data_IF_566525312770
#
_entry.id   IF_566525312770
#
_cell.length_a   1.000
_cell.length_b   1.000
_cell.length_c   1.000
_cell.angle_alpha   90.00
_cell.angle_beta   90.00
_cell.angle_gamma   90.00
#
_symmetry.space_group_name_H-M   'P 1'
#
loop_
_entity.id
_entity.type
_entity.pdbx_description
1 polymer ?
#
# COMPACT_ATOMS: atom_id res chain seq x y z
N UNK A 1 -3.08 -1.95 10.27
CA UNK A 1 -2.39 -2.45 10.10
C UNK A 1 -0.55 -1.95 10.51
N UNK A 2 0.01 -3.23 10.94
CA UNK A 2 0.97 -3.52 11.56
C UNK A 2 2.20 -3.61 10.62
N UNK A 3 4.10 -2.65 11.25
CA UNK A 3 4.74 -2.79 10.47
C UNK A 3 5.03 -5.03 10.73
N UNK A 4 5.53 -5.24 9.67
CA UNK A 4 5.57 -6.39 9.15
C UNK A 4 4.37 -7.26 8.24
N UNK A 5 3.16 -6.47 8.66
CA UNK A 5 1.85 -7.51 8.01
C UNK A 5 2.07 -7.61 6.89
N UNK A 6 2.24 -9.12 6.04
CA UNK A 6 1.99 -9.24 4.46
C UNK A 6 0.75 -8.94 4.25
N UNK A 7 0.20 -8.03 3.15
CA UNK A 7 -0.84 -7.54 2.51
C UNK A 7 -0.57 -7.65 0.95
N UNK A 8 -2.38 -7.84 0.55
CA UNK A 8 -2.29 -7.90 -1.23
C UNK A 8 -3.07 -6.52 -1.48
N UNK A 9 -2.49 -5.64 -2.69
CA UNK A 9 -2.91 -4.56 -2.86
C UNK A 9 -3.99 -4.72 -3.68
N UNK A 10 -5.00 -4.35 -3.08
CA UNK A 10 -6.60 -4.37 -3.89
C UNK A 10 -7.05 -3.16 -4.24
N UNK A 11 -7.86 -2.79 -5.78
CA UNK A 11 -8.22 -1.85 -6.55
C UNK A 11 -8.69 -0.78 -5.85
N UNK A 12 -8.66 0.56 -5.67
CA UNK A 12 -9.30 1.50 -5.41
C UNK A 12 -9.24 2.61 -6.29
N UNK A 13 -10.21 3.69 -5.39
CA UNK A 13 -10.72 4.91 -6.70
C UNK A 13 -8.94 5.74 -6.24
N UNK A 14 -8.80 6.02 -4.84
CA UNK A 14 -7.78 6.80 -4.55
C UNK A 14 -5.89 6.15 -5.16
N UNK A 15 -5.99 4.17 -5.25
CA UNK A 15 -5.16 3.84 -6.34
C UNK A 15 -4.74 4.26 -7.68
N UNK A 16 -6.41 4.71 -8.40
CA UNK A 16 -6.35 4.57 -9.96
C UNK A 16 -6.09 5.84 -9.85
N UNK A 17 -5.95 7.38 -8.90
CA UNK A 17 -5.59 8.73 -8.54
C UNK A 17 -4.25 8.63 -9.29
N UNK A 18 -3.96 7.95 -7.88
CA UNK A 18 -2.26 7.98 -8.11
C UNK A 18 -1.64 7.15 -9.48
N UNK A 19 -2.43 6.48 -10.16
CA UNK A 19 -1.83 5.51 -11.04
C UNK A 19 -1.11 4.36 -11.25
N UNK A 20 -1.75 3.83 -9.67
CA UNK A 20 -0.51 2.56 -9.40
C UNK A 20 -1.69 1.41 -9.36
N UNK A 21 -2.50 1.48 -10.34
CA UNK A 21 -3.07 0.35 -10.55
C UNK A 21 -2.38 -1.11 -11.16
N UNK A 22 -1.17 -0.95 -11.54
CA UNK A 22 -0.16 -1.83 -12.00
C UNK A 22 0.13 -2.73 -10.89
N UNK A 23 -0.21 -1.98 -9.24
CA UNK A 23 0.14 -2.81 -8.61
C UNK A 23 -0.75 -3.61 -7.62
N UNK A 24 -2.11 -3.53 -8.35
CA UNK A 24 -3.26 -4.23 -7.69
C UNK A 24 -2.56 -5.99 -7.68
N UNK A 25 -3.20 -6.52 -6.82
CA UNK A 25 -2.74 -8.17 -6.54
C UNK A 25 -0.97 -8.40 -6.74
N UNK A 26 -0.27 -7.22 -6.36
CA UNK A 26 0.99 -7.65 -5.77
C UNK A 26 0.95 -7.84 -4.27
N UNK A 27 1.62 -8.95 -3.65
CA UNK A 27 1.87 -8.52 -2.39
C UNK A 27 3.14 -8.31 -1.80
N UNK A 28 2.70 -7.20 -0.98
CA UNK A 28 3.91 -6.57 0.17
C UNK A 28 3.85 -6.52 1.40
N UNK A 29 4.46 -6.17 1.64
CA UNK A 29 4.90 -6.40 3.51
C UNK A 29 5.06 -4.68 4.08
N UNK A 30 3.94 -4.60 4.97
CA UNK A 30 3.96 -3.16 5.45
C UNK A 30 5.26 -2.91 6.13
N UNK A 31 5.68 -1.83 5.64
CA UNK A 31 7.20 -1.15 6.63
C UNK A 31 6.64 -0.21 7.31
N UNK A 32 5.70 0.39 6.86
CA UNK A 32 5.53 1.89 7.94
C UNK A 32 3.82 2.05 7.59
N UNK A 33 3.72 2.46 8.90
CA UNK A 33 1.88 3.17 9.09
C UNK A 33 1.80 4.87 9.01
N UNK A 34 1.11 5.10 8.03
CA UNK A 34 1.22 6.24 7.67
C UNK A 34 -0.55 7.32 7.65
N UNK A 35 -0.98 6.51 8.52
CA UNK A 35 -2.89 6.89 8.97
C UNK A 35 -2.45 7.30 9.79
N UNK A 36 -1.51 7.99 10.54
CA UNK A 36 -2.05 8.76 11.47
C UNK A 36 -2.45 10.28 11.39
N UNK A 37 -3.24 10.80 12.84
CA UNK A 37 -4.04 11.46 13.00
C UNK A 37 -2.99 13.09 12.14
N UNK A 38 -4.19 13.69 11.31
CA UNK A 38 -3.53 15.24 10.74
C UNK A 38 -3.25 14.98 9.54
N UNK A 39 -2.63 13.59 8.79
CA UNK A 39 -2.21 13.38 7.47
C UNK A 39 -3.21 13.56 6.47
N UNK A 40 -2.96 14.15 5.23
CA UNK A 40 -4.34 14.61 3.91
C UNK A 40 -4.02 12.98 3.50
N UNK A 41 -2.97 12.48 3.19
CA UNK A 41 -2.33 11.16 2.27
C UNK A 41 -3.01 9.71 3.66
N UNK A 42 -3.73 9.36 3.97
CA UNK A 42 -3.21 7.79 4.32
C UNK A 42 -3.02 6.99 3.65
N UNK A 43 -2.14 5.95 4.31
CA UNK A 43 -2.32 4.88 3.67
C UNK A 43 -0.59 4.13 4.45
N UNK A 44 0.04 3.65 3.66
CA UNK A 44 1.49 2.72 4.60
C UNK A 44 2.12 2.94 2.91
N UNK A 45 3.63 2.81 3.71
CA UNK A 45 4.81 2.15 2.88
C UNK A 45 4.71 0.58 3.22
N UNK A 46 5.08 0.05 1.55
CA UNK A 46 5.16 -1.52 1.71
C UNK A 46 6.26 -1.48 0.90
N UNK A 47 7.05 -2.59 1.27
CA UNK A 47 8.33 -3.42 0.50
C UNK A 47 7.41 -4.53 -0.22
N UNK A 48 7.24 -4.23 -1.87
CA UNK A 48 6.75 -5.19 -2.86
C UNK A 48 7.79 -6.43 -2.78
N UNK A 49 7.20 -8.07 -2.83
CA UNK A 49 8.20 -9.18 -2.44
C UNK A 49 8.14 -9.17 -3.98
N UNK A 50 7.77 -8.67 -5.22
CA UNK A 50 8.43 -8.36 -6.16
C UNK A 50 8.95 -7.15 -6.89
N UNK A 51 9.66 -6.44 -7.37
CA UNK A 51 9.91 -5.43 -7.64
C UNK A 51 9.09 -5.01 -8.97
N UNK A 52 8.51 -3.78 -9.28
CA UNK A 52 8.16 -2.79 -10.24
C UNK A 52 8.33 -1.71 -10.40
N UNK A 53 9.21 -1.67 -12.07
CA UNK A 53 10.11 -0.50 -12.26
C UNK A 53 11.94 -0.49 -11.51
N UNK A 54 12.23 -1.61 -11.24
CA UNK A 54 13.11 -1.67 -10.49
C UNK A 54 12.83 -1.07 -9.07
N UNK A 55 11.76 -0.66 -8.32
CA UNK A 55 11.76 -0.93 -7.12
C UNK A 55 10.66 -1.51 -6.20
N UNK A 56 11.14 -1.60 -5.02
CA UNK A 56 10.67 -1.91 -4.23
C UNK A 56 9.53 -1.15 -3.23
N UNK A 57 9.99 -0.25 -2.83
CA UNK A 57 9.23 0.67 -1.49
C UNK A 57 8.02 1.79 -2.83
N UNK A 58 7.17 1.00 -1.66
CA UNK A 58 5.65 2.24 -2.60
C UNK A 58 4.70 2.55 -1.74
N UNK A 59 4.24 3.82 -1.68
CA UNK A 59 3.47 4.02 -0.89
C UNK A 59 1.75 3.64 -1.78
N UNK A 60 0.86 2.91 -0.49
CA UNK A 60 -0.02 2.58 -1.03
C UNK A 60 -1.09 3.18 -0.17
N UNK A 61 -2.48 3.68 -0.47
CA UNK A 61 -3.24 4.39 -0.09
C UNK A 61 -4.33 3.64 0.94
N UNK A 62 -4.48 3.77 1.85
CA UNK A 62 -5.35 2.92 3.01
C UNK A 62 -6.52 2.07 2.60
N UNK A 63 -7.23 2.85 1.80
CA UNK A 63 -8.72 2.22 0.82
C UNK A 63 -7.92 0.96 0.11
N UNK A 64 -6.45 0.70 -0.67
CA UNK A 64 -6.22 -0.50 -1.10
C UNK A 64 -5.70 -1.43 -0.12
N UNK A 65 -6.11 -1.60 1.23
CA UNK A 65 -5.58 -2.62 2.09
C UNK A 65 -6.71 -2.78 2.38
N UNK A 66 -7.12 -4.05 2.75
CA UNK A 66 -8.36 -4.68 3.64
C UNK A 66 -7.17 -4.65 4.91
N UNK A 67 -7.72 -3.99 6.09
CA UNK A 67 -7.69 -4.49 7.77
C UNK A 67 -8.32 -5.69 8.17
N UNK A 68 -7.44 -6.62 7.69
CA UNK A 68 -8.25 -8.34 8.63
C UNK A 68 -8.24 -7.80 9.98
N UNK A 69 -9.57 -7.48 10.30
CA UNK A 69 -9.76 -7.42 12.08
C UNK A 69 -9.48 -8.86 12.50
#
# INVERSE_FOLDING_TARGET
MKTGTVINIKPSEALSLMRLNMLISKEAMVVQDLTGIGRLNKGYMVELTEPYLDEVDWFIPQESIDDED
#
